data_IF_223001970514
#
_entry.id   IF_223001970514
#
_cell.length_a   1.000
_cell.length_b   1.000
_cell.length_c   1.000
_cell.angle_alpha   90.00
_cell.angle_beta   90.00
_cell.angle_gamma   90.00
#
_symmetry.space_group_name_H-M   'P 1'
#
loop_
_entity.id
_entity.type
_entity.pdbx_description
1 polymer ?
#
# COMPACT_ATOMS: atom_id res chain seq x y z
N UNK A 1 11.65 3.41 -19.94
CA UNK A 1 11.27 4.67 -18.95
C UNK A 1 12.14 4.96 -18.08
N UNK A 2 12.53 7.01 -18.12
CA UNK A 2 12.89 7.77 -17.59
C UNK A 2 13.79 7.50 -16.52
N UNK A 3 15.20 7.41 -16.23
CA UNK A 3 16.30 7.28 -14.39
C UNK A 3 15.62 7.84 -13.63
N UNK A 4 14.91 9.05 -13.77
CA UNK A 4 14.55 9.91 -12.72
C UNK A 4 13.23 9.07 -12.45
N UNK A 5 12.23 8.82 -13.31
CA UNK A 5 11.22 7.49 -12.72
C UNK A 5 11.24 6.57 -11.88
N UNK A 6 12.69 5.35 -12.26
CA UNK A 6 12.88 4.54 -11.30
C UNK A 6 13.21 4.89 -10.24
N UNK A 7 14.09 6.11 -9.84
CA UNK A 7 14.43 6.98 -8.96
C UNK A 7 13.37 6.82 -8.06
N UNK A 8 12.30 7.92 -8.38
CA UNK A 8 11.19 7.92 -7.93
C UNK A 8 10.52 6.73 -7.08
N UNK A 9 10.44 5.56 -8.19
CA UNK A 9 9.37 4.63 -7.61
C UNK A 9 10.33 4.04 -6.54
N UNK A 10 11.53 3.75 -6.70
CA UNK A 10 12.51 3.16 -5.38
C UNK A 10 12.12 4.38 -4.46
N UNK A 11 12.75 5.62 -4.16
CA UNK A 11 12.61 6.27 -2.86
C UNK A 11 11.29 6.10 -2.58
N UNK A 12 9.96 6.47 -3.18
CA UNK A 12 8.44 5.68 -2.83
C UNK A 12 8.79 4.26 -2.13
N UNK A 13 9.05 3.08 -2.66
CA UNK A 13 9.14 1.81 -2.12
C UNK A 13 9.89 2.04 -0.45
N UNK A 14 11.04 3.00 -0.51
CA UNK A 14 11.37 2.59 1.17
C UNK A 14 10.71 3.13 1.51
N UNK A 15 10.41 4.67 1.33
CA UNK A 15 9.87 5.45 2.52
C UNK A 15 8.27 4.75 2.88
N UNK A 16 7.58 4.41 1.72
CA UNK A 16 6.25 3.05 2.20
C UNK A 16 6.36 2.27 2.72
N UNK A 17 7.72 1.30 2.74
CA UNK A 17 8.37 0.05 3.83
C UNK A 17 8.22 0.55 5.04
N UNK A 18 9.27 1.52 5.19
CA UNK A 18 9.42 2.40 6.63
C UNK A 18 8.07 3.00 7.83
N UNK A 19 6.73 3.39 6.63
CA UNK A 19 5.61 3.81 7.07
C UNK A 19 4.68 2.66 7.11
N UNK A 20 5.00 1.32 6.68
CA UNK A 20 4.33 0.33 6.67
C UNK A 20 4.71 -0.20 8.11
N UNK A 21 5.93 -0.46 8.62
CA UNK A 21 6.38 -0.85 9.82
C UNK A 21 5.94 0.40 10.55
N UNK A 22 5.99 1.39 10.66
CA UNK A 22 5.50 2.96 11.28
C UNK A 22 4.05 2.46 11.90
N UNK A 23 3.05 2.37 10.86
CA UNK A 23 2.26 2.16 10.65
C UNK A 23 1.17 1.29 12.11
N UNK A 24 2.16 -0.09 11.86
CA UNK A 24 1.68 -0.78 13.00
C UNK A 24 1.94 -0.85 14.63
N UNK A 25 3.39 0.01 14.51
CA UNK A 25 3.55 1.16 15.99
C UNK A 25 2.14 1.88 16.20
N UNK A 26 2.22 2.58 15.10
CA UNK A 26 0.82 3.69 15.68
C UNK A 26 -0.21 3.46 15.87
N UNK A 27 -0.72 1.60 15.26
CA UNK A 27 -1.67 1.36 14.99
C UNK A 27 -2.07 0.63 16.46
N UNK A 28 -1.12 0.30 16.96
CA UNK A 28 -1.36 -0.69 18.33
C UNK A 28 -1.32 0.60 19.63
N UNK A 29 -0.61 1.70 19.34
CA UNK A 29 -1.58 2.64 20.23
C UNK A 29 -2.98 3.47 20.03
N UNK A 30 -3.13 3.29 19.15
CA UNK A 30 -4.57 3.97 18.52
C UNK A 30 -5.67 2.53 19.30
N UNK A 31 -5.17 1.25 18.58
CA UNK A 31 -5.92 0.17 18.55
C UNK A 31 -7.20 -0.30 17.51
N UNK A 32 -7.93 0.55 17.24
CA UNK A 32 -8.88 0.68 16.31
C UNK A 32 -8.44 1.13 14.83
N UNK A 33 -8.56 0.05 14.03
CA UNK A 33 -7.63 0.46 12.30
C UNK A 33 -8.87 1.12 11.84
N UNK A 34 -10.25 1.65 11.70
CA UNK A 34 -11.09 2.09 11.53
C UNK A 34 -10.91 3.89 11.95
N UNK A 35 -9.92 4.31 13.00
CA UNK A 35 -9.65 5.22 13.74
C UNK A 35 -8.84 6.00 12.90
N UNK A 36 -7.53 5.01 12.63
CA UNK A 36 -6.25 4.99 12.35
C UNK A 36 -6.16 5.20 10.32
N UNK A 37 -7.61 4.55 9.91
CA UNK A 37 -7.73 4.62 8.39
C UNK A 37 -8.71 6.65 8.21
N UNK A 38 -9.39 6.81 9.32
CA UNK A 38 -9.50 7.96 9.41
C UNK A 38 -8.66 9.19 9.45
N UNK A 39 -7.89 8.93 10.61
CA UNK A 39 -6.59 10.05 11.11
C UNK A 39 -5.98 9.64 9.29
N UNK A 40 -5.18 8.79 8.93
CA UNK A 40 -4.60 9.02 7.54
C UNK A 40 -5.27 9.25 6.91
N UNK A 41 -6.75 9.52 6.14
CA UNK A 41 -6.80 10.11 5.32
C UNK A 41 -7.46 11.35 5.12
N UNK A 42 -8.02 12.06 6.34
CA UNK A 42 -7.97 13.32 6.81
C UNK A 42 -6.48 14.41 6.60
N UNK A 43 -5.49 13.88 7.74
CA UNK A 43 -4.20 14.27 7.62
C UNK A 43 -3.54 14.59 5.54
N UNK A 44 -3.75 13.45 5.19
CA UNK A 44 -3.29 13.30 4.11
C UNK A 44 -3.70 14.37 2.82
N UNK A 45 -4.98 14.49 3.46
CA UNK A 45 -5.78 15.72 2.40
C UNK A 45 -5.48 17.28 2.89
N UNK A 46 -5.14 17.46 4.25
CA UNK A 46 -5.13 18.48 4.38
C UNK A 46 -3.75 19.13 3.88
N UNK A 47 -2.58 18.09 4.31
CA UNK A 47 -1.37 18.30 4.12
C UNK A 47 -1.33 18.27 2.26
N UNK A 48 -2.13 17.44 1.43
CA UNK A 48 -1.83 17.62 0.03
C UNK A 48 -2.31 19.26 -0.33
N UNK A 49 -3.44 19.74 0.70
CA UNK A 49 -4.06 20.63 0.17
C UNK A 49 -2.92 22.21 0.53
N UNK A 50 -1.49 21.90 1.59
CA UNK A 50 -0.79 22.96 1.53
C UNK A 50 0.02 22.52 0.46
N UNK A 51 0.62 21.53 -0.01
CA UNK A 51 1.17 21.72 -1.18
C UNK A 51 0.45 21.79 -2.66
N UNK A 52 -0.83 21.86 -2.79
CA UNK A 52 -1.31 21.97 -4.05
C UNK A 52 -1.97 23.16 -4.23
N UNK A 53 -2.31 23.93 -2.98
CA UNK A 53 -3.09 25.29 -3.19
C UNK A 53 -2.12 26.21 -3.91
N UNK A 54 -0.88 26.55 -2.87
CA UNK A 54 -0.14 27.22 -4.02
C UNK A 54 0.26 26.83 -5.04
N UNK A 55 0.25 25.86 -5.89
CA UNK A 55 0.33 25.37 -7.38
C UNK A 55 -0.56 25.43 -8.30
N UNK A 56 -2.20 25.65 -7.45
CA UNK A 56 -3.23 25.74 -8.24
C UNK A 56 -3.43 27.53 -8.20
N UNK A 57 -2.45 28.44 -7.65
CA UNK A 57 -2.95 29.68 -7.45
C UNK A 57 -1.58 30.51 -8.44
N UNK A 58 -0.77 29.30 -8.57
CA UNK A 58 0.40 29.84 -9.28
C UNK A 58 0.93 29.37 -10.86
N UNK A 59 -0.02 28.22 -11.15
CA UNK A 59 -0.25 27.75 -12.63
C UNK A 59 -1.21 27.67 -13.18
N UNK A 60 -1.08 27.92 -14.06
CA UNK A 60 -2.09 28.52 -15.34
C UNK A 60 -3.04 27.23 -15.71
N UNK A 61 -4.49 27.06 -16.48
CA UNK A 61 -5.57 26.60 -16.47
C UNK A 61 -5.05 25.26 -16.99
N UNK A 62 -3.99 25.09 -17.76
CA UNK A 62 -3.67 24.14 -18.19
C UNK A 62 -4.14 22.95 -17.60
N UNK A 63 -3.97 22.81 -15.94
CA UNK A 63 -4.47 21.44 -15.16
C UNK A 63 -5.86 21.04 -15.34
N UNK A 64 -6.71 21.87 -16.16
CA UNK A 64 -8.44 21.23 -16.15
C UNK A 64 -8.79 20.93 -17.74
N UNK A 65 -8.00 21.49 -18.55
CA UNK A 65 -8.52 21.50 -19.84
C UNK A 65 -8.82 20.02 -20.47
N UNK A 66 -8.80 18.97 -19.48
CA UNK A 66 -9.02 17.20 -20.41
C UNK A 66 -10.15 16.74 -19.12
N UNK A 67 -10.61 17.19 -18.22
CA UNK A 67 -11.83 16.71 -17.44
C UNK A 67 -12.63 16.34 -18.41
N UNK A 68 -12.98 15.08 -18.74
CA UNK A 68 -14.31 14.46 -18.91
C UNK A 68 -15.15 14.15 -17.89
N UNK A 69 -16.47 14.01 -17.88
CA UNK A 69 -17.31 13.22 -16.97
C UNK A 69 -16.63 11.37 -17.06
N UNK A 70 -16.09 10.95 -17.85
CA UNK A 70 -15.76 9.86 -17.82
C UNK A 70 -14.47 9.93 -17.07
N UNK A 71 -14.08 10.55 -17.28
CA UNK A 71 -12.30 10.54 -16.80
C UNK A 71 -12.41 10.63 -15.24
N UNK A 72 -13.37 11.64 -14.63
CA UNK A 72 -13.72 12.00 -13.04
C UNK A 72 -14.72 10.76 -12.58
N UNK A 73 -15.47 10.27 -13.17
CA UNK A 73 -15.73 8.81 -13.09
C UNK A 73 -14.86 7.43 -12.76
N UNK A 74 -13.90 7.42 -13.26
CA UNK A 74 -12.30 6.63 -13.65
C UNK A 74 -11.94 6.63 -12.46
N UNK A 75 -11.81 7.96 -12.21
CA UNK A 75 -11.19 8.72 -10.58
C UNK A 75 -11.78 8.48 -9.51
N UNK A 76 -13.01 8.45 -9.47
CA UNK A 76 -14.02 7.92 -8.87
C UNK A 76 -13.82 6.58 -8.38
N UNK A 77 -13.65 5.71 -9.26
CA UNK A 77 -13.63 4.13 -9.51
C UNK A 77 -12.18 3.85 -8.45
N UNK A 78 -11.22 4.89 -9.11
CA UNK A 78 -10.01 4.45 -8.55
C UNK A 78 -10.23 4.41 -6.97
N UNK A 79 -10.69 5.94 -6.66
CA UNK A 79 -10.45 6.07 -4.66
C UNK A 79 -11.04 4.94 -4.31
N UNK A 80 -12.50 4.83 -4.45
CA UNK A 80 -13.22 3.58 -3.96
C UNK A 80 -12.68 2.72 -4.15
N UNK A 81 -12.25 1.59 -5.35
CA UNK A 81 -10.97 0.63 -5.03
C UNK A 81 -9.74 1.05 -4.47
N UNK A 82 -9.05 1.94 -3.52
CA UNK A 82 -7.92 2.72 -3.42
C UNK A 82 -8.74 2.52 -1.42
N UNK A 83 -9.92 2.69 -1.35
CA UNK A 83 -10.79 3.16 -0.35
C UNK A 83 -10.97 1.69 0.35
N UNK A 84 -11.58 0.37 -0.51
CA UNK A 84 -11.46 -0.56 -0.04
C UNK A 84 -10.20 -1.36 0.32
N UNK A 85 -8.85 -1.16 -0.70
CA UNK A 85 -7.51 -1.74 -0.14
C UNK A 85 -7.64 -1.08 1.13
N UNK A 86 -7.40 0.21 1.77
CA UNK A 86 -7.04 1.14 2.77
C UNK A 86 -8.33 0.04 4.21
N UNK A 87 -9.31 -0.13 3.52
CA UNK A 87 -9.89 -0.40 4.80
C UNK A 87 -9.46 -2.18 5.22
N UNK A 88 -9.46 -2.82 4.07
CA UNK A 88 -8.89 -4.06 4.36
C UNK A 88 -7.33 -3.98 4.36
N UNK A 89 -6.07 -3.12 4.43
CA UNK A 89 -5.23 -3.36 4.98
C UNK A 89 -4.82 -2.76 6.70
N UNK A 90 -5.82 -1.87 6.89
CA UNK A 90 -5.55 -1.58 8.19
C UNK A 90 -6.33 -2.67 9.24
N UNK A 91 -7.40 -3.43 8.90
CA UNK A 91 -7.65 -4.95 9.31
C UNK A 91 -6.67 -5.41 9.15
N UNK A 92 -6.00 -6.49 8.23
CA UNK A 92 -5.11 -7.05 8.16
C UNK A 92 -3.91 -6.54 9.26
N UNK A 93 -3.32 -5.17 9.51
CA UNK A 93 -2.47 -4.94 9.87
C UNK A 93 -2.64 -4.74 11.06
N UNK A 94 -4.34 -4.36 11.73
CA UNK A 94 -4.47 -4.85 13.33
C UNK A 94 -4.36 -6.64 13.80
N UNK A 95 -5.01 -6.95 13.27
CA UNK A 95 -5.16 -8.96 13.44
C UNK A 95 -3.48 -9.71 12.72
N UNK A 96 -2.66 -9.12 11.81
CA UNK A 96 -2.02 -9.90 11.09
C UNK A 96 -0.32 -9.35 11.54
N UNK A 97 0.74 -9.87 11.12
CA UNK A 97 2.09 -10.02 11.22
C UNK A 97 2.59 -8.86 10.15
N UNK A 98 3.47 -8.31 10.68
CA UNK A 98 3.98 -6.74 9.54
C UNK A 98 4.81 -7.55 8.22
N UNK A 99 5.83 -8.29 8.84
CA UNK A 99 6.32 -9.02 7.91
C UNK A 99 5.63 -10.05 7.22
N UNK A 100 4.67 -11.02 7.16
CA UNK A 100 3.90 -11.24 6.20
C UNK A 100 3.17 -10.33 5.40
N UNK A 101 2.16 -8.87 6.03
CA UNK A 101 1.52 -8.01 5.36
C UNK A 101 2.44 -7.81 4.22
N UNK A 102 3.88 -7.30 4.59
CA UNK A 102 4.78 -6.50 3.71
C UNK A 102 5.11 -7.44 2.06
N UNK A 103 4.83 -8.44 2.29
CA UNK A 103 5.07 -9.18 1.48
C UNK A 103 4.07 -9.68 0.51
N UNK A 104 3.00 -9.94 1.36
CA UNK A 104 1.59 -10.02 0.74
C UNK A 104 1.34 -8.96 -0.12
N UNK A 105 1.55 -7.86 0.35
CA UNK A 105 1.23 -6.59 -0.31
C UNK A 105 2.29 -6.47 -1.61
N UNK A 106 3.36 -6.55 -2.04
CA UNK A 106 4.40 -6.52 -2.60
C UNK A 106 4.66 -7.38 -3.59
N UNK A 107 3.14 -8.78 -3.67
CA UNK A 107 2.80 -9.78 -4.91
C UNK A 107 1.43 -8.93 -5.71
N UNK A 108 1.07 -7.38 -5.17
CA UNK A 108 0.68 -6.53 -5.87
C UNK A 108 0.81 -6.79 -7.00
N UNK A 109 2.14 -6.87 -7.46
CA UNK A 109 2.90 -7.07 -8.90
C UNK A 109 2.45 -8.20 -9.81
N UNK A 110 1.66 -9.06 -9.40
CA UNK A 110 1.14 -9.97 -10.08
C UNK A 110 -0.25 -9.94 -10.50
N UNK A 111 -0.81 -8.92 -9.45
CA UNK A 111 -2.62 -8.49 -10.25
C UNK A 111 -2.43 -7.51 -10.78
N UNK A 112 -1.47 -6.78 -10.81
CA UNK A 112 -0.77 -5.09 -11.74
C UNK A 112 -0.79 -6.17 -12.84
N UNK A 113 0.35 -7.01 -13.11
CA UNK A 113 0.73 -7.16 -14.41
C UNK A 113 -0.81 -8.28 -15.46
N UNK A 114 -1.51 -8.50 -14.82
CA UNK A 114 -2.74 -9.06 -14.87
C UNK A 114 -3.82 -8.48 -15.36
N UNK A 115 -3.88 -6.74 -14.83
CA UNK A 115 -4.52 -5.69 -15.46
C UNK A 115 -4.27 -4.84 -16.19
N UNK A 116 -2.72 -4.94 -16.48
CA UNK A 116 -2.08 -4.36 -17.37
C UNK A 116 -1.82 -5.20 -18.83
N UNK A 117 -1.65 -6.74 -18.70
CA UNK A 117 -2.67 -7.30 -19.77
C UNK A 117 -3.83 -7.17 -20.33
N UNK A 118 -4.73 -7.07 -19.34
CA UNK A 118 -6.13 -7.36 -19.96
C UNK A 118 -6.62 -5.79 -20.80
N UNK A 119 -6.21 -4.32 -19.87
CA UNK A 119 -6.51 -3.26 -19.80
C UNK A 119 -5.62 -2.25 -20.90
N UNK A 120 -4.53 -2.50 -20.43
CA UNK A 120 -3.37 -1.94 -21.28
C UNK A 120 -2.87 -2.22 -22.55
N UNK A 121 -3.02 -3.34 -23.07
CA UNK A 121 -2.38 -4.21 -23.47
C UNK A 121 -1.40 -4.47 -23.97
N UNK A 122 -0.38 -4.37 -22.74
CA UNK A 122 1.01 -4.99 -22.06
C UNK A 122 1.29 -6.04 -22.65
N UNK A 123 1.96 -6.80 -23.18
CA UNK A 123 2.32 -7.72 -23.34
C UNK A 123 3.79 -8.06 -22.77
N UNK A 124 3.55 -9.51 -22.63
CA UNK A 124 5.42 -9.74 -21.25
C UNK A 124 6.11 -10.93 -22.12
N UNK A 125 7.32 -10.83 -22.00
CA UNK A 125 7.72 -12.57 -22.50
C UNK A 125 7.41 -13.54 -21.72
N UNK A 126 7.38 -15.00 -22.74
CA UNK A 126 7.28 -16.04 -21.48
C UNK A 126 8.10 -15.93 -20.26
N UNK A 127 9.08 -15.98 -20.42
CA UNK A 127 10.01 -16.33 -19.03
C UNK A 127 9.53 -15.45 -17.59
N UNK A 128 8.68 -14.16 -18.31
CA UNK A 128 8.08 -13.23 -16.50
C UNK A 128 7.17 -13.79 -16.22
N UNK A 129 6.60 -14.72 -17.22
CA UNK A 129 5.28 -15.63 -16.21
C UNK A 129 6.08 -16.61 -15.26
N UNK A 130 7.45 -17.16 -15.49
CA UNK A 130 7.99 -17.53 -14.56
C UNK A 130 8.59 -17.28 -13.48
N UNK A 131 9.06 -15.97 -13.33
CA UNK A 131 9.22 -15.12 -12.12
C UNK A 131 8.09 -14.85 -11.14
N UNK A 132 7.26 -14.42 -12.28
CA UNK A 132 5.58 -14.72 -11.18
C UNK A 132 5.42 -15.87 -10.61
N UNK A 133 5.42 -16.99 -10.91
CA UNK A 133 4.85 -18.00 -9.81
C UNK A 133 6.13 -18.18 -9.11
N UNK A 134 7.63 -17.40 -9.24
CA UNK A 134 8.43 -17.25 -7.84
C UNK A 134 8.53 -16.46 -7.03
N UNK A 135 7.69 -15.39 -7.21
CA UNK A 135 6.98 -14.30 -6.54
C UNK A 135 5.74 -14.53 -5.56
N UNK A 136 4.90 -15.82 -6.30
CA UNK A 136 4.26 -16.18 -5.43
C UNK A 136 4.24 -17.38 -4.40
N UNK A 137 5.26 -18.04 -4.82
CA UNK A 137 5.97 -18.86 -3.87
C UNK A 137 6.91 -18.06 -2.45
N UNK A 138 7.30 -17.37 -2.85
CA UNK A 138 7.56 -16.71 -1.63
C UNK A 138 6.83 -16.09 -0.46
N UNK A 139 5.62 -15.29 -1.61
CA UNK A 139 4.58 -14.80 -0.44
C UNK A 139 4.71 -16.21 0.29
N UNK A 140 4.27 -17.18 -0.24
CA UNK A 140 3.39 -18.79 0.52
C UNK A 140 4.30 -18.46 1.83
N UNK A 141 5.86 -18.73 1.14
CA UNK A 141 6.43 -18.95 2.66
C UNK A 141 6.35 -17.88 3.47
N UNK A 142 6.64 -16.59 2.91
CA UNK A 142 6.30 -15.61 4.28
C UNK A 142 4.76 -15.70 5.20
N UNK A 143 3.49 -16.09 4.32
CA UNK A 143 2.49 -16.09 5.31
C UNK A 143 2.68 -17.02 5.90
N UNK A 144 3.56 -18.38 6.18
CA UNK A 144 3.66 -19.56 6.46
C UNK A 144 4.13 -19.15 8.05
N UNK A 145 3.14 -20.17 8.86
CA UNK A 145 2.84 -19.65 11.15
C UNK A 145 3.41 -21.46 10.91
N UNK A 146 3.85 -21.64 12.11
CA UNK A 146 3.94 -23.61 12.10
C UNK A 146 2.96 -24.14 12.53
N UNK A 147 1.79 -23.59 13.56
CA UNK A 147 0.69 -24.30 13.55
C UNK A 147 -0.75 -24.32 12.47
N UNK A 148 0.14 -23.77 11.07
CA UNK A 148 -0.79 -23.90 10.02
C UNK A 148 -0.33 -25.12 9.38
N UNK A 149 -1.62 -25.90 8.93
CA UNK A 149 -1.58 -26.81 7.49
C UNK A 149 -1.59 -25.74 6.17
N UNK A 150 -0.99 -26.70 5.30
CA UNK A 150 -0.80 -26.41 4.03
C UNK A 150 -1.57 -25.89 3.37
N UNK A 151 -3.21 -26.60 3.58
CA UNK A 151 -4.07 -25.89 3.11
C UNK A 151 -4.52 -24.15 3.86
N UNK A 152 -4.64 -24.37 5.07
CA UNK A 152 -4.71 -22.62 5.40
C UNK A 152 -4.00 -21.91 4.96
N UNK A 153 -2.83 -22.33 4.39
CA UNK A 153 -1.94 -21.14 3.96
C UNK A 153 -1.84 -20.91 2.41
N UNK A 154 -2.48 -22.05 1.91
CA UNK A 154 -3.04 -22.00 -0.01
C UNK A 154 -4.09 -20.67 0.30
N UNK A 155 -5.41 -20.69 1.62
CA UNK A 155 -6.63 -20.26 1.61
C UNK A 155 -6.12 -18.76 2.78
N UNK A 156 -4.83 -18.44 2.79
CA UNK A 156 -4.29 -17.38 3.53
C UNK A 156 -5.00 -17.39 4.78
N UNK A 157 -5.49 -18.13 5.35
CA UNK A 157 -5.94 -18.33 6.85
C UNK A 157 -4.96 -17.53 7.90
N UNK A 158 -3.63 -17.30 8.17
CA UNK A 158 -3.06 -16.96 8.87
C UNK A 158 -4.01 -15.52 9.17
N UNK A 159 -3.40 -15.17 10.22
CA UNK A 159 -3.96 -13.85 11.08
C UNK A 159 -3.46 -12.91 9.79
N UNK A 160 -4.58 -12.39 10.05
CA UNK A 160 -4.86 -11.18 8.93
C UNK A 160 -4.26 -10.96 7.47
N UNK A 161 -3.83 -12.36 6.90
CA UNK A 161 -3.17 -13.07 5.98
C UNK A 161 -3.89 -12.19 4.42
N UNK A 162 -5.40 -13.03 4.69
CA UNK A 162 -6.47 -12.69 3.77
C UNK A 162 -6.92 -11.33 3.91
N UNK A 163 -6.71 -10.32 4.06
CA UNK A 163 -7.41 -9.23 4.21
C UNK A 163 -6.44 -8.45 3.50
N UNK A 164 -4.29 -8.49 3.66
CA UNK A 164 -3.62 -8.07 2.78
C UNK A 164 -3.94 -8.46 1.36
N UNK A 165 -4.59 -9.90 1.06
CA UNK A 165 -4.56 -10.28 -0.44
C UNK A 165 -5.71 -9.50 -0.61
N UNK A 166 -6.69 -8.64 0.46
CA UNK A 166 -8.01 -8.00 -0.67
C UNK A 166 -7.02 -6.96 -0.59
N UNK A 167 -6.37 -6.52 -0.21
CA UNK A 167 -5.98 -4.89 -0.13
C UNK A 167 -4.89 -4.73 -1.33
N UNK A 168 -4.22 -5.84 -1.36
CA UNK A 168 -3.65 -5.78 -3.24
C UNK A 168 -4.58 -6.05 -3.92
N UNK A 169 -5.67 -7.11 -4.48
CA UNK A 169 -6.25 -6.69 -5.30
C UNK A 169 -7.08 -5.59 -5.54
N UNK A 170 -7.56 -4.57 -4.77
CA UNK A 170 -8.05 -3.47 -4.96
C UNK A 170 -7.16 -2.30 -4.85
N UNK A 171 -5.53 -2.43 -4.19
CA UNK A 171 -4.72 -1.25 -4.53
C UNK A 171 -4.23 -1.67 -6.07
N UNK A 172 -4.26 -2.52 -6.64
CA UNK A 172 -3.58 -3.13 -8.17
C UNK A 172 -4.71 -2.48 -9.23
N UNK A 173 -6.43 -2.94 -8.49
CA UNK A 173 -6.85 -2.18 -9.57
C UNK A 173 -7.20 -0.79 -9.61
N UNK A 174 -6.86 0.40 -7.93
CA UNK A 174 -6.79 1.44 -7.81
C UNK A 174 -5.83 2.41 -8.98
N UNK A 175 -4.66 1.70 -8.80
CA UNK A 175 -3.25 2.05 -9.64
C UNK A 175 -3.60 1.74 -11.03
N UNK A 176 -4.05 0.73 -11.61
CA UNK A 176 -4.34 0.38 -13.00
C UNK A 176 -5.16 1.44 -13.50
N UNK A 177 -6.39 2.01 -12.89
CA UNK A 177 -7.46 3.49 -13.31
C UNK A 177 -6.37 5.01 -13.11
N UNK A 178 -5.19 5.03 -12.65
CA UNK A 178 -4.40 5.82 -12.51
C UNK A 178 -3.93 6.05 -13.22
N UNK A 179 -3.37 4.87 -13.99
CA UNK A 179 -2.15 4.08 -15.60
C UNK A 179 -3.07 4.64 -16.77
N UNK A 180 -4.53 4.37 -16.92
CA UNK A 180 -5.62 4.52 -17.77
C UNK A 180 -5.44 6.03 -18.14
N UNK A 181 -5.57 6.96 -17.01
CA UNK A 181 -5.90 8.09 -17.32
C UNK A 181 -4.21 9.30 -17.33
N UNK A 182 -3.44 8.65 -17.46
CA UNK A 182 -2.15 9.19 -16.62
C UNK A 182 -1.69 10.35 -18.53
N UNK A 183 -2.35 9.54 -19.39
CA UNK A 183 -1.98 10.71 -20.76
C UNK A 183 -2.90 11.61 -21.14
N UNK A 184 -3.90 11.69 -20.37
CA UNK A 184 -5.23 12.38 -20.43
C UNK A 184 -4.89 13.56 -19.67
N UNK A 185 -4.70 13.52 -18.41
CA UNK A 185 -4.84 13.90 -17.33
C UNK A 185 -3.62 14.21 -16.05
N UNK A 186 -3.25 15.28 -16.19
CA UNK A 186 -2.03 15.43 -15.13
C UNK A 186 -1.93 14.65 -13.59
N UNK A 187 -1.26 13.89 -13.15
CA UNK A 187 -0.85 13.01 -12.45
C UNK A 187 -1.27 13.59 -11.05
N UNK A 188 -0.57 14.45 -10.37
CA UNK A 188 -1.19 15.04 -9.70
C UNK A 188 -2.74 15.84 -9.60
N UNK A 189 -3.18 16.29 -10.62
CA UNK A 189 -4.68 16.38 -10.60
C UNK A 189 -5.80 15.01 -10.14
N UNK A 190 -5.08 13.94 -10.57
CA UNK A 190 -5.83 12.91 -10.23
C UNK A 190 -5.78 12.25 -8.71
N UNK A 191 -4.49 12.77 -7.92
CA UNK A 191 -4.30 12.59 -7.30
C UNK A 191 -5.05 13.11 -6.26
N UNK A 192 -5.11 14.56 -6.63
CA UNK A 192 -6.09 15.37 -5.59
C UNK A 192 -7.32 14.80 -5.55
N UNK A 193 -8.41 14.26 -7.33
CA UNK A 193 -9.31 14.21 -7.24
C UNK A 193 -9.68 12.99 -6.28
N UNK A 194 -8.47 11.80 -6.89
CA UNK A 194 -8.84 10.77 -5.66
C UNK A 194 -8.96 10.54 -4.32
N UNK A 195 -8.08 11.69 -4.00
CA UNK A 195 -7.93 12.05 -2.08
C UNK A 195 -9.49 12.98 -1.93
N UNK A 196 -10.02 13.50 -2.64
CA UNK A 196 -11.28 14.27 -2.04
C UNK A 196 -12.41 13.18 -2.37
N UNK A 197 -11.86 12.40 -3.23
CA UNK A 197 -13.42 11.51 -3.45
C UNK A 197 -13.13 10.37 -1.99
N UNK A 198 -11.52 10.16 -1.75
CA UNK A 198 -11.20 9.37 -0.28
C UNK A 198 -11.78 9.94 0.96
N UNK A 199 -11.83 11.30 0.90
CA UNK A 199 -12.35 12.06 2.20
C UNK A 199 -13.46 11.52 1.81
N UNK A 200 -14.28 12.30 1.02
CA UNK A 200 -16.21 12.30 0.65
C UNK A 200 -16.33 10.93 1.42
N UNK A 201 -15.61 9.36 0.60
CA UNK A 201 -16.22 8.10 1.29
C UNK A 201 -15.84 7.90 2.51
N UNK A 202 -14.32 8.32 3.05
CA UNK A 202 -13.81 8.49 4.68
C UNK A 202 -15.48 8.37 5.25
N UNK A 203 -16.00 10.02 5.34
CA UNK A 203 -17.11 10.91 5.86
C UNK A 203 -18.43 10.24 6.32
N UNK A 204 -18.54 9.75 4.70
CA UNK A 204 -19.79 8.72 4.70
C UNK A 204 -19.99 7.31 5.15
N UNK A 205 -18.87 6.53 5.34
CA UNK A 205 -18.83 5.37 5.47
C UNK A 205 -18.18 5.06 7.25
N UNK A 206 -17.64 6.11 7.63
CA UNK A 206 -17.00 5.88 8.92
C UNK A 206 -17.42 5.51 10.23
N UNK A 207 -19.07 5.87 10.10
CA UNK A 207 -19.95 5.93 11.61
C UNK A 207 -20.19 4.20 11.17
N UNK A 208 -20.28 3.80 9.63
CA UNK A 208 -20.83 2.29 9.74
C UNK A 208 -19.73 1.21 10.12
N UNK A 209 -18.74 1.51 9.49
CA UNK A 209 -17.34 0.57 9.81
C UNK A 209 -16.84 0.73 10.93
N UNK A 210 -16.94 2.02 11.59
CA UNK A 210 -16.64 2.32 13.19
C UNK A 210 -17.75 1.44 14.00
N UNK A 211 -18.64 1.44 13.77
CA UNK A 211 -19.73 0.76 14.51
C UNK A 211 -19.55 -0.96 14.22
N UNK A 212 -19.19 -0.96 12.48
CA UNK A 212 -19.13 -3.05 12.75
C UNK A 212 -17.65 -3.58 12.88
N UNK A 213 -16.59 -2.78 13.18
CA UNK A 213 -15.23 -3.25 13.17
C UNK A 213 -14.18 -2.33 13.82
N UNK A 214 -14.60 -0.86 14.35
CA UNK A 214 -14.10 -0.57 15.11
C UNK A 214 -14.01 -0.99 16.68
N UNK A 215 -13.23 -0.46 17.68
CA UNK A 215 -13.06 -0.97 18.80
C UNK A 215 -14.19 0.37 19.85
N UNK A 216 -14.73 0.45 20.75
CA UNK A 216 -15.62 1.06 21.30
C UNK A 216 -14.92 2.22 22.04
N UNK A 217 -13.70 2.81 21.48
CA UNK A 217 -13.19 3.60 22.19
C UNK A 217 -13.84 4.96 21.43
N UNK A 218 -13.41 5.97 21.73
CA UNK A 218 -13.82 7.44 21.48
C UNK A 218 -13.06 8.13 20.41
N UNK A 219 -13.50 8.43 18.98
CA UNK A 219 -12.59 8.86 18.25
C UNK A 219 -11.59 10.33 19.15
N UNK A 220 -12.46 10.48 19.66
CA UNK A 220 -12.79 11.49 20.59
C UNK A 220 -10.87 12.08 21.60
N UNK A 221 -10.96 10.57 22.02
CA UNK A 221 -9.78 10.13 23.08
C UNK A 221 -8.20 10.18 22.19
N UNK A 222 -8.77 9.50 20.92
CA UNK A 222 -7.71 9.37 20.36
C UNK A 222 -7.32 10.57 19.92
N UNK A 223 -7.76 11.92 19.22
CA UNK A 223 -8.09 13.02 18.95
C UNK A 223 -7.36 13.61 20.17
N UNK A 224 -7.69 13.39 20.96
CA UNK A 224 -7.52 14.52 22.05
C UNK A 224 -6.18 13.98 22.60
N UNK A 225 -5.19 12.87 22.13
CA UNK A 225 -3.60 12.79 22.66
C UNK A 225 -2.96 13.39 21.28
N UNK A 226 -2.28 14.16 21.89
CA UNK A 226 -1.30 15.07 21.08
C UNK A 226 -0.45 14.57 20.65
N UNK A 227 0.01 12.90 21.35
CA UNK A 227 1.58 12.44 21.18
C UNK A 227 1.13 11.55 20.10
N UNK A 228 0.07 10.79 20.30
CA UNK A 228 -1.04 10.07 19.12
C UNK A 228 -1.18 10.76 17.49
N UNK A 229 -1.68 12.29 17.73
CA UNK A 229 -2.05 12.58 16.76
C UNK A 229 -0.40 13.20 15.93
N UNK A 230 0.28 13.35 16.68
CA UNK A 230 1.86 13.99 16.22
C UNK A 230 2.55 12.60 15.24
N UNK A 231 2.48 11.36 16.14
CA UNK A 231 2.79 10.17 15.39
C UNK A 231 1.71 10.00 14.15
N UNK A 232 0.74 10.70 14.18
CA UNK A 232 -0.06 9.91 12.71
C UNK A 232 0.18 11.11 11.92
N UNK A 233 0.56 12.15 12.05
CA UNK A 233 0.80 13.26 11.12
C UNK A 233 2.38 12.42 11.11
N UNK A 234 3.21 11.86 11.61
CA UNK A 234 4.44 11.92 11.02
C UNK A 234 4.35 10.30 10.15
N UNK A 235 3.57 9.78 10.22
CA UNK A 235 3.14 8.36 9.45
C UNK A 235 2.41 8.65 7.71
N UNK A 236 1.36 10.01 8.24
CA UNK A 236 0.85 10.62 7.24
C UNK A 236 1.56 11.24 5.53
N UNK A 237 2.39 12.08 6.80
CA UNK A 237 3.76 12.78 5.79
C UNK A 237 4.40 11.62 4.99
N UNK A 238 5.11 10.67 5.86
CA UNK A 238 5.83 9.37 4.81
C UNK A 238 4.87 9.26 3.92
N UNK A 239 3.62 7.88 4.14
CA UNK A 239 3.06 8.17 3.63
C UNK A 239 2.52 8.96 1.82
N UNK A 240 2.75 10.20 1.98
CA UNK A 240 2.39 11.15 1.62
C UNK A 240 3.39 11.31 0.24
N UNK A 241 4.03 11.45 0.82
CA UNK A 241 6.11 11.31 -0.21
C UNK A 241 5.96 10.14 -1.18
N UNK A 242 5.95 8.67 -0.06
CA UNK A 242 5.62 7.89 -1.15
C UNK A 242 4.59 7.78 -2.35
N UNK A 243 3.17 8.59 -1.79
CA UNK A 243 1.46 8.33 -2.61
C UNK A 243 2.33 8.84 -3.90
N UNK A 244 2.88 10.60 -3.58
CA UNK A 244 3.78 10.91 -4.79
C UNK A 244 4.48 10.93 -5.68
N UNK A 245 5.45 9.96 -5.03
CA UNK A 245 6.69 9.78 -5.87
C UNK A 245 6.30 8.37 -6.77
N UNK A 246 5.29 7.34 -5.90
CA UNK A 246 4.66 6.22 -6.72
C UNK A 246 3.72 6.27 -7.81
N UNK A 247 3.03 7.85 -7.55
CA UNK A 247 1.98 8.10 -8.61
C UNK A 247 2.50 8.65 -9.82
N UNK A 248 3.87 9.69 -9.51
CA UNK A 248 4.06 10.04 -10.05
C UNK A 248 4.95 8.73 -11.73
N UNK A 249 5.49 7.94 -10.74
CA UNK A 249 5.98 6.65 -11.51
C UNK A 249 5.39 5.87 -12.70
N UNK A 250 4.03 6.00 -11.62
CA UNK A 250 3.06 4.89 -12.21
C UNK A 250 2.57 5.58 -13.39
N UNK A 251 2.33 6.86 -13.66
CA UNK A 251 2.03 7.73 -14.97
C UNK A 251 2.99 7.14 -15.82
N UNK A 252 4.15 7.22 -15.45
CA UNK A 252 5.06 6.72 -17.02
C UNK A 252 4.98 4.90 -17.37
N UNK A 253 4.85 3.84 -15.77
CA UNK A 253 4.36 2.90 -16.40
C UNK A 253 4.19 2.14 -14.82
N UNK A 254 3.06 1.86 -15.65
CA UNK A 254 2.54 0.75 -13.96
C UNK A 254 3.51 -0.65 -13.81
N UNK A 255 3.66 -1.44 -15.05
CA UNK A 255 4.40 -2.58 -14.61
C UNK A 255 5.60 -2.22 -14.21
N UNK A 256 6.48 -1.18 -14.10
CA UNK A 256 7.42 -1.43 -13.85
C UNK A 256 7.83 -0.57 -12.22
N UNK A 257 6.78 -0.20 -12.49
CA UNK A 257 6.65 0.92 -11.12
C UNK A 257 6.63 -0.14 -9.70
N UNK A 258 5.26 -0.91 -10.52
CA UNK A 258 4.97 -2.08 -9.43
C UNK A 258 6.07 -2.99 -9.27
N UNK A 259 6.87 -3.48 -10.05
CA UNK A 259 7.78 -4.07 -10.13
C UNK A 259 9.12 -3.82 -8.99
N UNK A 260 9.16 -2.66 -8.86
CA UNK A 260 10.06 -1.76 -8.34
C UNK A 260 9.53 -2.09 -7.05
N UNK A 261 8.40 -1.20 -6.47
CA UNK A 261 7.39 -1.54 -5.77
C UNK A 261 7.12 -2.39 -4.62
N UNK A 262 7.33 -3.61 -5.80
CA UNK A 262 7.13 -5.21 -4.82
C UNK A 262 8.35 -5.36 -3.94
N UNK A 263 9.68 -4.85 -4.09
CA UNK A 263 10.80 -4.47 -3.16
C UNK A 263 10.36 -3.90 -1.55
N UNK A 264 9.17 -3.76 -1.66
CA UNK A 264 8.78 -3.24 -0.14
C UNK A 264 8.77 -4.23 0.94
N UNK A 265 8.23 -5.62 0.37
CA UNK A 265 8.12 -6.66 1.31
C UNK A 265 10.05 -7.17 1.58
N UNK A 266 10.94 -6.87 1.43
CA UNK A 266 12.36 -6.98 1.49
C UNK A 266 12.47 -5.99 2.34
N UNK A 267 12.44 -4.80 2.14
CA UNK A 267 12.23 -3.43 3.56
C UNK A 267 11.70 -3.88 4.24
N UNK A 268 10.74 -3.96 4.29
CA UNK A 268 9.78 -3.95 5.67
C UNK A 268 9.95 -5.26 6.12
N UNK A 269 10.86 -6.25 6.14
CA UNK A 269 11.57 -7.70 6.61
C UNK A 269 12.48 -6.60 7.20
N UNK A 270 13.24 -6.30 6.55
CA UNK A 270 14.51 -5.31 7.05
C UNK A 270 14.17 -4.29 8.26
N UNK A 271 13.35 -3.67 8.17
CA UNK A 271 13.23 -2.45 9.04
C UNK A 271 12.61 -3.44 10.68
N UNK A 272 11.77 -4.46 9.97
CA UNK A 272 10.58 -4.97 11.40
C UNK A 272 12.27 -5.26 11.72
N UNK A 273 13.02 -6.35 11.30
CA UNK A 273 14.08 -6.89 12.00
C UNK A 273 15.27 -6.05 13.07
N UNK A 274 15.30 -4.65 12.34
CA UNK A 274 16.11 -3.59 13.10
C UNK A 274 15.11 -3.32 14.23
N UNK A 275 14.32 -3.00 13.98
CA UNK A 275 13.13 -1.81 15.08
C UNK A 275 12.66 -3.38 16.54
N UNK A 276 13.17 -4.37 15.97
CA UNK A 276 12.78 -5.76 17.11
C UNK A 276 13.78 -5.94 17.99
N UNK A 277 14.80 -5.22 17.53
CA UNK A 277 15.90 -5.35 18.49
C UNK A 277 15.76 -4.45 19.87
N UNK A 278 14.73 -3.54 20.00
CA UNK A 278 14.21 -2.83 21.03
C UNK A 278 13.26 -3.69 21.63
N UNK A 279 13.62 -4.05 22.95
CA UNK A 279 12.23 -4.89 23.54
C UNK A 279 10.70 -4.24 23.18
N UNK A 280 10.69 -3.23 23.79
CA UNK A 280 9.42 -2.73 23.37
C UNK A 280 8.72 -2.38 22.17
N UNK A 281 9.60 -1.81 21.06
CA UNK A 281 8.98 -2.10 19.99
C UNK A 281 8.40 -3.30 19.36
N UNK A 282 9.33 -4.43 19.62
CA UNK A 282 8.99 -5.82 19.15
C UNK A 282 7.72 -6.39 19.65
N UNK A 283 7.71 -6.35 21.04
CA UNK A 283 6.12 -6.00 22.07
C UNK A 283 4.57 -5.75 20.78
N UNK A 284 5.16 -4.80 20.36
CA UNK A 284 3.96 -3.61 19.70
C UNK A 284 3.76 -4.36 18.41
N UNK A 285 4.84 -4.71 17.66
CA UNK A 285 5.13 -5.75 16.11
C UNK A 285 3.79 -6.44 16.48
N UNK A 286 3.83 -7.64 17.38
CA UNK A 286 3.35 -8.93 17.48
C UNK A 286 3.62 -9.58 16.63
N UNK A 287 4.89 -9.97 16.37
CA UNK A 287 5.43 -10.84 15.53
C UNK A 287 5.82 -12.57 16.14
N UNK A 288 6.16 -13.34 15.04
CA UNK A 288 6.62 -14.52 16.07
C UNK A 288 7.93 -14.56 15.54
N UNK A 289 8.60 -14.58 16.68
CA UNK A 289 10.17 -14.30 16.47
C UNK A 289 11.33 -15.46 16.82
N UNK A 290 9.93 -16.79 16.57
CA UNK A 290 11.30 -17.98 16.72
C UNK A 290 11.91 -18.70 15.16
N UNK A 291 12.98 -18.78 15.78
CA UNK A 291 14.17 -19.07 14.81
C UNK A 291 13.58 -19.54 13.53
N UNK A 292 12.90 -20.79 13.61
CA UNK A 292 11.61 -21.37 12.76
C UNK A 292 10.98 -20.60 11.28
N UNK A 293 10.31 -20.06 12.02
CA UNK A 293 9.21 -18.76 11.00
C UNK A 293 10.05 -18.31 10.72
N UNK A 294 11.02 -17.38 11.47
CA UNK A 294 12.19 -16.25 11.01
C UNK A 294 12.93 -17.04 9.81
N UNK A 295 13.13 -17.74 9.84
CA UNK A 295 14.26 -19.03 9.07
C UNK A 295 13.16 -18.49 7.42
N UNK A 296 12.58 -19.42 7.33
CA UNK A 296 11.43 -19.75 6.67
C UNK A 296 10.58 -18.14 5.81
N UNK A 297 10.70 -17.38 6.91
CA UNK A 297 10.08 -16.22 6.10
C UNK A 297 11.01 -15.33 5.50
N UNK A 298 12.45 -15.41 6.11
CA UNK A 298 13.49 -14.73 5.06
C UNK A 298 13.90 -15.78 3.81
N UNK A 299 13.69 -16.83 3.92
CA UNK A 299 14.29 -17.61 2.71
C UNK A 299 12.82 -17.29 1.96
N UNK A 300 11.42 -17.06 2.28
CA UNK A 300 10.11 -16.55 1.11
C UNK A 300 10.38 -15.15 0.69
N UNK A 301 11.52 -14.43 1.66
CA UNK A 301 11.64 -12.86 0.99
C UNK A 301 12.83 -13.02 -0.04
N UNK A 302 13.52 -13.81 0.26
CA UNK A 302 14.81 -13.90 -1.05
C UNK A 302 14.07 -14.39 -2.33
N UNK A 303 13.27 -15.45 -2.34
CA UNK A 303 12.77 -16.21 -3.18
C UNK A 303 11.38 -15.15 -4.06
N UNK A 304 11.43 -14.32 -3.37
CA UNK A 304 10.10 -13.25 -3.76
C UNK A 304 11.10 -11.99 -4.16
N UNK A 305 11.69 -11.91 -4.23
CA UNK A 305 12.88 -10.92 -4.09
C UNK A 305 13.48 -11.25 -5.16
N UNK A 306 14.08 -12.49 -5.64
CA UNK A 306 14.16 -12.93 -6.78
C UNK A 306 14.16 -12.93 -7.84
N UNK A 307 12.37 -13.07 -7.70
CA UNK A 307 11.62 -13.25 -8.73
C UNK A 307 11.25 -12.16 -9.74
N UNK A 308 11.22 -11.24 -8.51
CA UNK A 308 11.39 -9.59 -8.74
C UNK A 308 12.00 -8.94 -9.48
N UNK A 309 13.20 -9.20 -8.77
CA UNK A 309 14.59 -8.78 -9.80
C UNK A 309 14.70 -9.44 -11.21
N UNK A 310 14.61 -10.56 -11.55
CA UNK A 310 14.47 -11.88 -12.41
C UNK A 310 13.26 -10.88 -13.63
N UNK A 311 12.38 -10.58 -12.98
CA UNK A 311 11.03 -10.14 -13.85
C UNK A 311 11.56 -8.54 -14.58
N UNK A 312 12.41 -7.96 -13.80
CA UNK A 312 12.48 -6.77 -13.92
C UNK A 312 13.88 -6.65 -14.48
N UNK A 313 14.75 -7.71 -14.98
CA UNK A 313 15.53 -8.10 -16.22
C UNK A 313 14.92 -8.45 -17.02
N UNK A 314 13.64 -9.55 -17.01
CA UNK A 314 12.87 -9.65 -18.40
C UNK A 314 12.29 -9.11 -19.16
N UNK A 315 11.77 -7.59 -18.66
CA UNK A 315 11.36 -6.57 -19.70
C UNK A 315 11.80 -5.38 -20.33
#
# INVERSE_FOLDING_TARGET
MDPVFILLAFIGTVVISISFVYSKLVLSQIKNPIHMLFLQIVINYILLLFIYLPNLLLLDSEMTENLSINSIFIIFCSAIAIFAGLVAFFIGLHQGNVSAGGVIISSRVIVSIILAWLFLNERFPFNSYLFIILVFIGVLMVSWERELGLEEIFLFKSSGSGWFVIAVIFFAIGNAFIRLLSNQINVLTQLVLRLTFLLFATLLLYPFLNRKIGDKKSLKETVGNLKLVSQAILYVALIMIADITTTLAIGESLTITEAITALEGLFVFIFMILIAQNKTLRKALQEPFDKKTLAVRFLGVVVATMGIISFIYSL
#
